data_IF_003167241835
#
_entry.id   IF_003167241835
#
_cell.length_a   1.000
_cell.length_b   1.000
_cell.length_c   1.000
_cell.angle_alpha   90.00
_cell.angle_beta   90.00
_cell.angle_gamma   90.00
#
_symmetry.space_group_name_H-M   'P 1'
#
loop_
_entity.id
_entity.type
_entity.pdbx_description
1 polymer ?
#
# COMPACT_ATOMS: atom_id res chain seq x y z
N UNK A 1 2.57 -1.39 16.95
CA UNK A 1 1.66 -0.19 16.13
C UNK A 1 2.17 0.70 16.80
N UNK A 2 3.35 1.58 18.23
CA UNK A 2 4.06 2.55 17.92
C UNK A 2 4.79 3.17 17.22
N UNK A 3 5.31 2.44 16.17
CA UNK A 3 6.15 3.34 14.87
C UNK A 3 4.96 3.25 13.53
N UNK A 4 4.02 2.86 13.71
CA UNK A 4 3.01 3.18 12.45
C UNK A 4 2.13 4.25 13.30
N UNK A 5 2.39 4.68 14.14
CA UNK A 5 1.09 5.39 15.13
C UNK A 5 2.39 6.79 14.77
N UNK A 6 3.31 7.09 14.63
CA UNK A 6 4.59 7.91 14.78
C UNK A 6 4.37 8.33 13.06
N UNK A 7 4.11 7.45 12.14
CA UNK A 7 4.76 7.70 11.11
C UNK A 7 4.11 8.51 10.49
N UNK A 8 4.91 9.70 9.54
CA UNK A 8 4.01 10.45 8.59
C UNK A 8 3.40 9.86 7.19
N UNK A 9 3.82 9.17 6.82
CA UNK A 9 3.60 8.14 5.76
C UNK A 9 3.48 6.93 6.10
N UNK A 10 2.57 6.38 5.15
CA UNK A 10 2.49 4.78 5.11
C UNK A 10 2.36 4.16 3.87
N UNK A 11 3.97 3.26 3.78
CA UNK A 11 4.03 2.60 1.94
C UNK A 11 3.60 0.92 2.55
N UNK A 12 2.90 0.93 2.23
CA UNK A 12 2.56 -0.45 2.00
C UNK A 12 2.96 -1.57 0.72
N UNK A 13 4.00 -2.32 0.83
CA UNK A 13 4.95 -3.37 -0.08
C UNK A 13 4.57 -4.96 -0.07
N UNK A 14 4.29 -5.44 -1.32
CA UNK A 14 4.41 -6.93 -1.10
C UNK A 14 4.13 -7.65 -2.55
N UNK A 15 4.75 -8.51 -2.47
CA UNK A 15 4.67 -9.65 -3.83
C UNK A 15 3.27 -10.09 -3.93
N UNK A 16 2.41 -10.38 -5.61
CA UNK A 16 1.51 -10.71 -5.36
C UNK A 16 1.68 -12.86 -5.37
N UNK A 17 1.09 -13.01 -4.16
CA UNK A 17 1.04 -14.74 -4.04
C UNK A 17 -0.30 -15.21 -4.34
N UNK A 18 -1.14 -15.93 -5.12
CA UNK A 18 -2.09 -16.19 -5.55
C UNK A 18 -2.96 -15.28 -5.48
N UNK A 19 -3.33 -14.07 -6.32
CA UNK A 19 -4.55 -12.94 -6.35
C UNK A 19 -4.06 -12.41 -5.19
N UNK A 20 -3.23 -12.61 -4.34
CA UNK A 20 -3.44 -11.49 -2.97
C UNK A 20 -1.83 -11.28 -2.28
N UNK A 21 -1.35 -10.67 -1.01
CA UNK A 21 -0.96 -10.60 0.05
C UNK A 21 0.16 -11.54 0.16
N UNK A 22 1.11 -11.30 0.90
CA UNK A 22 2.02 -12.74 1.41
C UNK A 22 1.39 -13.08 2.52
N UNK A 23 1.32 -14.30 2.83
CA UNK A 23 0.73 -14.91 4.41
C UNK A 23 1.21 -13.99 5.57
N UNK A 24 2.48 -14.32 5.43
CA UNK A 24 2.99 -12.96 6.83
C UNK A 24 2.60 -11.58 6.66
N UNK A 25 2.38 -10.74 5.05
CA UNK A 25 1.37 -9.59 5.42
C UNK A 25 -0.02 -9.52 5.64
N UNK A 26 -0.81 -10.75 5.49
CA UNK A 26 -2.14 -11.00 5.81
C UNK A 26 -2.52 -11.30 7.37
N UNK A 27 -1.30 -11.83 7.80
CA UNK A 27 -0.98 -11.94 9.85
C UNK A 27 -0.97 -10.41 9.70
N UNK A 28 -0.04 -10.07 9.32
CA UNK A 28 0.51 -8.88 10.25
C UNK A 28 -1.28 -7.74 10.09
N UNK A 29 -1.81 -7.83 8.67
CA UNK A 29 -2.95 -6.82 8.86
C UNK A 29 -4.15 -7.19 9.69
N UNK A 30 -4.34 -8.90 9.78
CA UNK A 30 -5.44 -9.46 10.66
C UNK A 30 -5.28 -9.21 11.72
N UNK A 31 -4.15 -8.77 12.40
CA UNK A 31 -3.60 -7.74 13.81
C UNK A 31 -4.37 -6.33 14.30
N UNK A 32 -4.39 -5.51 12.79
CA UNK A 32 -4.60 -4.61 12.42
C UNK A 32 -5.99 -4.05 12.87
N UNK A 33 -7.00 -5.39 13.22
CA UNK A 33 -8.41 -5.88 13.15
C UNK A 33 -9.01 -4.91 14.22
N UNK A 34 -8.10 -4.76 15.02
CA UNK A 34 -8.52 -3.42 16.29
C UNK A 34 -8.66 -2.13 15.65
N UNK A 35 -7.90 -1.74 14.88
CA UNK A 35 -8.02 -0.25 14.24
C UNK A 35 -9.48 -0.42 13.65
N UNK A 36 -10.07 -1.44 12.32
CA UNK A 36 -11.21 -1.56 12.49
C UNK A 36 -12.49 -0.98 13.45
N UNK A 37 -11.89 -2.28 14.62
CA UNK A 37 -12.89 -2.24 15.47
C UNK A 37 -13.28 -1.08 16.41
N UNK A 38 -12.18 -0.26 16.60
CA UNK A 38 -12.07 0.83 16.88
C UNK A 38 -12.24 1.91 16.38
N UNK A 39 -12.86 2.61 15.33
CA UNK A 39 -13.46 2.97 14.14
C UNK A 39 -15.01 2.43 14.48
N UNK A 40 -15.67 1.49 13.98
CA UNK A 40 -16.50 1.05 14.27
C UNK A 40 -17.74 1.25 15.53
N UNK A 41 -16.56 1.21 16.69
CA UNK A 41 -17.33 1.16 17.96
C UNK A 41 -16.95 2.55 18.48
N UNK A 42 -16.42 3.39 17.69
CA UNK A 42 -15.86 5.03 18.14
C UNK A 42 -15.64 5.21 19.10
N UNK A 43 -14.86 4.13 19.43
CA UNK A 43 -13.82 3.90 21.09
C UNK A 43 -12.28 4.77 21.05
N UNK A 44 -12.24 4.55 19.47
CA UNK A 44 -10.43 4.90 19.40
C UNK A 44 -10.69 6.67 18.74
N UNK A 45 -9.42 7.55 19.49
CA UNK A 45 -10.14 9.13 19.02
C UNK A 45 -9.72 9.22 17.17
N UNK A 46 -10.45 9.97 17.03
CA UNK A 46 -9.71 10.51 15.14
C UNK A 46 -8.63 10.77 14.99
N UNK A 47 -7.55 10.34 14.14
CA UNK A 47 -6.55 10.70 13.72
C UNK A 47 -6.71 11.06 12.44
N UNK A 48 -5.21 12.43 12.43
CA UNK A 48 -4.96 13.11 11.21
C UNK A 48 -4.88 12.57 10.07
N UNK A 49 -5.57 12.18 8.86
CA UNK A 49 -5.32 11.74 7.73
C UNK A 49 -3.82 11.67 7.37
N UNK A 50 -3.28 10.46 7.11
CA UNK A 50 -1.95 10.37 6.70
C UNK A 50 -1.64 10.06 5.24
N UNK A 51 -0.64 9.89 4.70
CA UNK A 51 -0.43 9.79 3.43
C UNK A 51 0.01 8.35 3.25
N UNK A 52 -0.10 8.00 2.19
CA UNK A 52 0.13 6.62 2.02
C UNK A 52 0.01 6.34 0.20
N UNK A 53 1.07 4.92 0.60
CA UNK A 53 0.97 4.69 -0.93
C UNK A 53 0.85 2.91 -1.36
N UNK A 54 1.03 2.14 -2.27
CA UNK A 54 1.23 0.89 -2.23
C UNK A 54 2.09 0.52 -3.67
N UNK A 55 3.31 -0.59 -3.33
CA UNK A 55 3.80 -0.87 -3.90
C UNK A 55 4.40 -2.66 -4.30
N UNK A 56 3.55 -2.96 -5.30
CA UNK A 56 3.46 -4.74 -5.42
C UNK A 56 4.15 -4.95 -7.00
N UNK A 57 4.77 -6.29 -6.96
CA UNK A 57 5.41 -6.98 -7.79
C UNK A 57 4.54 -8.27 -7.86
N UNK A 58 4.66 -8.79 -9.23
CA UNK A 58 4.06 -9.79 -9.62
C UNK A 58 4.96 -10.62 -10.67
N UNK A 59 5.29 -12.14 -10.42
CA UNK A 59 6.39 -13.07 -11.59
C UNK A 59 5.06 -13.13 -12.83
N UNK A 60 4.40 -13.28 -12.96
CA UNK A 60 4.00 -13.33 -14.36
C UNK A 60 3.63 -12.40 -14.86
N UNK A 61 3.63 -13.13 -16.37
CA UNK A 61 3.55 -11.88 -17.59
C UNK A 61 1.99 -11.05 -17.03
N UNK A 62 1.85 -9.46 -17.44
CA UNK A 62 0.86 -8.85 -17.03
C UNK A 62 -0.87 -9.53 -17.50
N UNK A 63 -1.97 -9.59 -17.16
CA UNK A 63 -3.11 -10.40 -17.17
C UNK A 63 -4.09 -9.28 -16.64
N UNK A 64 -5.32 -9.57 -16.92
CA UNK A 64 -6.40 -8.78 -16.34
C UNK A 64 -6.45 -9.26 -14.97
N UNK A 65 -7.29 -8.15 -14.10
CA UNK A 65 -6.89 -7.89 -12.36
C UNK A 65 -6.00 -8.49 -11.97
N UNK A 66 -4.48 -8.87 -12.42
CA UNK A 66 -3.18 -9.29 -11.99
C UNK A 66 -3.30 -9.10 -10.30
N UNK A 67 -3.32 -7.18 -9.98
CA UNK A 67 -2.63 -6.74 -8.88
C UNK A 67 -4.14 -6.60 -8.04
N UNK A 68 -5.61 -7.01 -8.36
CA UNK A 68 -6.89 -6.20 -8.03
C UNK A 68 -7.44 -7.17 -6.50
N UNK A 69 -6.60 -8.49 -6.03
CA UNK A 69 -6.55 -8.77 -4.99
C UNK A 69 -6.07 -8.33 -4.10
N UNK A 70 -4.73 -8.05 -4.02
CA UNK A 70 -3.65 -7.42 -3.17
C UNK A 70 -4.19 -5.70 -2.95
N UNK A 71 -4.81 -5.02 -4.66
CA UNK A 71 -5.07 -3.54 -4.02
C UNK A 71 -5.73 -3.70 -3.21
N UNK A 72 -7.20 -4.80 -3.29
CA UNK A 72 -8.64 -4.50 -2.29
C UNK A 72 -8.12 -4.58 -0.88
N UNK A 73 -6.70 -5.20 -0.77
CA UNK A 73 -6.58 -5.93 0.58
C UNK A 73 -6.03 -4.88 1.28
N UNK A 74 -5.19 -3.87 0.50
CA UNK A 74 -3.99 -3.11 1.10
C UNK A 74 -4.97 -1.51 1.00
N UNK A 75 -5.88 -1.46 0.27
CA UNK A 75 -6.52 0.01 -0.19
C UNK A 75 -6.73 0.03 1.55
N UNK A 76 -7.95 -1.37 1.81
CA UNK A 76 -8.84 -1.56 3.06
C UNK A 76 -7.52 -0.81 4.39
N UNK A 77 -6.62 -1.74 3.80
CA UNK A 77 -6.04 -1.72 5.44
C UNK A 77 -5.78 -0.03 5.66
N UNK A 78 -5.03 0.72 4.55
CA UNK A 78 -4.74 2.08 4.51
C UNK A 78 -6.22 3.13 5.24
N UNK A 79 -7.07 3.14 5.10
CA UNK A 79 -8.57 3.01 5.14
C UNK A 79 -8.34 2.71 6.89
N UNK A 80 -8.44 1.77 7.29
CA UNK A 80 -7.98 1.42 8.23
C UNK A 80 -7.53 2.21 9.56
N UNK A 81 -6.04 2.56 8.78
CA UNK A 81 -4.87 3.19 9.21
C UNK A 81 -5.15 5.03 9.33
N UNK A 82 -6.32 5.50 9.04
CA UNK A 82 -6.46 6.91 8.65
C UNK A 82 -5.62 7.45 7.70
N UNK A 83 -5.21 6.40 6.15
CA UNK A 83 -4.22 7.36 6.00
C UNK A 83 -5.03 6.85 3.93
N UNK A 84 -4.87 7.94 3.39
CA UNK A 84 -5.06 8.42 2.18
C UNK A 84 -3.96 7.93 1.22
N UNK A 85 -4.40 6.47 0.13
CA UNK A 85 -3.72 6.34 -0.84
C UNK A 85 -3.54 7.57 -1.58
N UNK A 86 -2.32 8.12 -1.98
CA UNK A 86 -2.06 8.99 -2.85
C UNK A 86 -1.95 8.06 -4.56
N UNK A 87 -1.39 7.02 -4.68
CA UNK A 87 -1.05 5.94 -5.82
C UNK A 87 -0.55 4.70 -5.60
N UNK A 88 -0.61 4.12 -6.49
CA UNK A 88 -0.36 2.48 -6.55
C UNK A 88 0.69 2.23 -7.47
N UNK A 89 2.07 1.62 -7.27
CA UNK A 89 2.84 1.30 -8.33
C UNK A 89 2.79 -0.43 -8.65
N UNK A 90 3.00 -0.84 -9.53
CA UNK A 90 2.61 -2.31 -10.06
C UNK A 90 4.04 -3.14 -11.03
N UNK A 91 4.71 -4.05 -10.66
CA UNK A 91 5.55 -4.29 -11.47
C UNK A 91 5.37 -5.73 -11.62
N UNK A 92 4.43 -5.89 -12.66
CA UNK A 92 4.24 -7.48 -13.30
C UNK A 92 5.49 -8.06 -14.50
N UNK A 93 5.46 -9.08 -14.26
CA UNK A 93 6.66 -9.75 -14.72
C UNK A 93 8.07 -9.99 -14.55
N UNK A 94 7.96 -9.75 -13.27
CA UNK A 94 8.69 -9.77 -12.47
C UNK A 94 9.92 -10.86 -11.99
N UNK A 95 10.18 -11.97 -12.75
CA UNK A 95 10.92 -12.54 -13.13
C UNK A 95 11.65 -12.80 -14.08
N UNK A 96 11.30 -11.79 -15.18
CA UNK A 96 11.98 -11.02 -16.52
C UNK A 96 12.31 -10.16 -15.96
N UNK A 97 11.26 -8.88 -15.65
CA UNK A 97 11.91 -7.42 -15.34
C UNK A 97 12.37 -6.47 -14.24
N UNK A 98 12.73 -5.79 -14.13
CA UNK A 98 13.03 -4.76 -12.85
C UNK A 98 12.90 -3.44 -13.26
N UNK A 99 13.14 -2.59 -12.30
CA UNK A 99 13.25 -1.25 -12.31
C UNK A 99 13.84 -1.07 -13.32
N UNK A 100 14.90 -1.15 -13.53
CA UNK A 100 16.28 -1.05 -14.77
C UNK A 100 15.61 -1.67 -16.02
N UNK A 101 14.80 -2.17 -16.08
CA UNK A 101 14.13 -3.05 -17.73
C UNK A 101 13.02 -2.21 -17.75
N UNK A 102 12.24 -1.87 -17.03
CA UNK A 102 10.59 -0.85 -17.09
C UNK A 102 10.71 0.24 -16.83
N UNK A 103 11.56 1.24 -16.93
CA UNK A 103 11.71 2.53 -16.83
C UNK A 103 10.53 4.40 -16.65
N UNK A 104 9.53 3.22 -17.44
CA UNK A 104 8.33 3.46 -17.38
C UNK A 104 7.74 3.46 -16.07
N UNK A 105 7.51 2.24 -15.08
CA UNK A 105 6.98 1.75 -13.79
C UNK A 105 8.37 2.79 -12.72
N UNK A 106 9.45 2.33 -12.94
CA UNK A 106 10.96 3.40 -12.26
C UNK A 106 9.92 4.97 -12.27
N UNK A 107 9.60 5.61 -13.39
CA UNK A 107 9.02 6.78 -13.31
C UNK A 107 8.24 6.93 -12.74
N UNK A 108 6.89 5.98 -12.68
CA UNK A 108 5.55 6.02 -11.77
C UNK A 108 6.46 6.22 -10.58
N UNK A 109 7.01 5.11 -9.84
CA UNK A 109 7.65 5.26 -8.44
C UNK A 109 8.56 6.64 -8.17
N UNK A 110 8.84 7.43 -9.33
CA UNK A 110 9.43 8.62 -9.12
C UNK A 110 8.69 9.53 -8.63
N UNK A 111 7.52 9.82 -9.77
CA UNK A 111 6.32 11.04 -9.28
C UNK A 111 5.55 10.81 -8.42
N UNK A 112 5.81 8.89 -8.09
CA UNK A 112 4.64 8.86 -6.62
C UNK A 112 5.21 9.23 -5.30
N UNK A 113 6.33 9.27 -5.22
CA UNK A 113 7.45 9.96 -4.04
C UNK A 113 7.17 11.38 -4.24
N UNK A 114 7.14 11.84 -5.27
CA UNK A 114 7.05 13.74 -5.48
C UNK A 114 5.74 14.21 -5.29
N UNK A 115 4.85 13.12 -5.48
CA UNK A 115 3.52 13.14 -4.96
C UNK A 115 3.31 13.34 -3.35
N UNK A 116 3.93 12.43 -2.64
CA UNK A 116 4.09 12.09 -1.49
C UNK A 116 4.83 13.48 -0.28
N UNK A 117 5.92 13.21 -0.90
CA UNK A 117 6.61 15.02 -0.74
C UNK A 117 5.43 16.08 -0.91
N UNK A 118 4.87 16.56 -1.91
CA UNK A 118 4.39 17.93 -2.19
C UNK A 118 2.76 17.62 -1.22
N UNK A 119 2.39 16.93 -0.92
CA UNK A 119 1.22 16.68 0.14
C UNK A 119 1.59 16.42 1.44
N UNK A 120 2.81 16.24 1.76
CA UNK A 120 3.49 16.61 3.23
C UNK A 120 3.94 17.88 3.13
N UNK A 121 4.48 18.84 2.42
CA UNK A 121 4.36 20.16 2.44
C UNK A 121 3.62 21.25 2.53
N UNK A 122 2.28 20.85 2.06
CA UNK A 122 1.01 21.57 2.35
C UNK A 122 0.11 21.39 4.14
N UNK A 123 1.15 21.05 5.07
CA UNK A 123 1.06 20.53 6.51
C UNK A 123 0.99 21.76 7.41
#
# INVERSE_FOLDING_TARGET
>A
YQKLEEADNVVLASPMYFHSVTGKMKTLIDRFQVYWAGHVRKDMPEKPLRKGAILMVGGAPSFPNQFLGGELVLKNLLNDLSTECLGEVCLPNSDHDSLETRPDIAQQVVELAQKMKAANQTK
#
